data_IF_317049766544
#
_entry.id   IF_317049766544
#
_cell.length_a   1.000
_cell.length_b   1.000
_cell.length_c   1.000
_cell.angle_alpha   90.00
_cell.angle_beta   90.00
_cell.angle_gamma   90.00
#
_symmetry.space_group_name_H-M   'P 1'
#
loop_
_entity.id
_entity.type
_entity.pdbx_description
1 polymer ?
#
# COMPACT_ATOMS: atom_id res chain seq x y z
N UNK A 1 11.20 14.46 18.95
CA UNK A 1 11.28 13.10 18.42
C UNK A 1 11.53 13.39 17.02
N UNK A 2 12.36 12.28 16.55
CA UNK A 2 12.81 12.37 15.45
C UNK A 2 12.08 12.25 14.29
N UNK A 3 11.98 13.45 13.14
CA UNK A 3 10.47 13.34 12.12
C UNK A 3 10.71 11.97 11.45
N UNK A 4 11.97 11.54 10.99
CA UNK A 4 12.31 10.66 10.00
C UNK A 4 11.74 8.97 10.86
N UNK A 5 11.48 8.95 12.15
CA UNK A 5 11.27 7.73 12.65
C UNK A 5 9.63 7.63 12.80
N UNK A 6 9.40 9.12 12.69
CA UNK A 6 7.80 9.05 12.92
C UNK A 6 7.41 8.81 11.40
N UNK A 7 7.86 9.32 10.39
CA UNK A 7 7.64 9.11 8.82
C UNK A 7 7.88 7.46 8.59
N UNK A 8 9.21 6.97 8.94
CA UNK A 8 8.92 5.32 9.09
C UNK A 8 7.94 4.41 9.26
N UNK A 9 7.79 4.56 10.88
CA UNK A 9 6.71 4.32 11.35
C UNK A 9 4.85 4.38 10.98
N UNK A 10 5.18 5.54 10.01
CA UNK A 10 4.07 5.72 9.29
C UNK A 10 3.81 4.91 8.21
N UNK A 11 4.94 4.57 7.34
CA UNK A 11 5.13 3.90 6.30
C UNK A 11 4.77 2.68 6.19
N UNK A 12 5.20 2.36 7.48
CA UNK A 12 5.13 1.14 8.01
C UNK A 12 3.84 0.36 8.31
N UNK A 13 3.10 1.43 9.01
CA UNK A 13 1.97 1.24 9.21
C UNK A 13 0.47 1.29 8.13
N UNK A 14 0.97 1.94 6.88
CA UNK A 14 0.18 1.94 5.54
C UNK A 14 0.78 0.67 5.22
N UNK A 15 1.47 0.13 5.24
CA UNK A 15 1.67 -1.25 4.44
C UNK A 15 1.18 -2.50 4.99
N UNK A 16 0.92 -2.31 6.45
CA UNK A 16 0.12 -3.09 6.88
C UNK A 16 -1.27 -3.17 6.66
N UNK A 17 -1.65 -2.04 6.35
CA UNK A 17 -3.57 -1.46 5.99
C UNK A 17 -3.00 -2.11 5.04
N UNK A 18 -2.39 -1.99 3.55
CA UNK A 18 -2.36 -2.59 2.40
C UNK A 18 -2.26 -3.94 2.65
N UNK A 19 -1.38 -4.58 3.24
CA UNK A 19 -1.73 -5.97 3.96
C UNK A 19 -3.06 -6.46 4.14
N UNK A 20 -3.52 -6.04 5.60
CA UNK A 20 -4.77 -6.15 5.63
C UNK A 20 -5.79 -6.43 4.43
N UNK A 21 -5.90 -5.49 3.82
CA UNK A 21 -7.00 -5.31 2.64
C UNK A 21 -6.64 -6.51 1.12
N UNK A 22 -4.97 -6.82 1.00
CA UNK A 22 -4.76 -7.75 0.03
C UNK A 22 -5.53 -9.15 1.15
N UNK A 23 -5.46 -9.36 2.00
CA UNK A 23 -5.82 -10.47 2.60
C UNK A 23 -7.34 -10.98 2.89
N UNK A 24 -7.99 -10.22 2.90
CA UNK A 24 -9.59 -9.37 2.37
C UNK A 24 -9.63 -9.58 1.49
N UNK A 25 -9.15 -9.13 0.66
CA UNK A 25 -9.88 -9.34 -1.04
C UNK A 25 -9.37 -10.61 -1.74
N UNK A 26 -8.47 -11.36 -0.72
CA UNK A 26 -7.83 -12.68 -1.69
C UNK A 26 -8.94 -13.54 -0.76
N UNK A 27 -8.99 -13.62 0.32
CA UNK A 27 -10.29 -14.20 0.72
C UNK A 27 -11.46 -14.05 0.32
N UNK A 28 -11.96 -13.28 0.10
CA UNK A 28 -13.16 -12.60 -0.88
C UNK A 28 -13.25 -12.79 -1.96
N UNK A 29 -11.89 -13.16 -2.47
CA UNK A 29 -11.81 -13.43 -4.06
C UNK A 29 -12.12 -14.83 -4.02
N UNK A 30 -11.33 -15.35 -3.26
CA UNK A 30 -11.28 -16.71 -3.40
C UNK A 30 -12.92 -17.49 -3.17
N UNK A 31 -13.64 -16.36 -2.17
CA UNK A 31 -15.35 -17.15 -1.85
C UNK A 31 -16.14 -16.56 -2.89
N UNK A 32 -15.94 -15.55 -4.01
CA UNK A 32 -16.55 -14.81 -4.70
C UNK A 32 -16.12 -15.56 -6.10
N UNK A 33 -15.39 -16.09 -6.30
CA UNK A 33 -14.82 -16.65 -7.86
C UNK A 33 -14.18 -15.16 -8.43
N UNK A 34 -13.78 -14.03 -8.09
CA UNK A 34 -13.35 -13.14 -8.41
C UNK A 34 -12.34 -13.20 -9.07
N UNK A 35 -11.53 -12.43 -9.98
CA UNK A 35 -10.17 -12.35 -10.57
C UNK A 35 -9.67 -11.59 -9.83
N UNK A 36 -8.11 -12.10 -10.08
CA UNK A 36 -6.85 -12.18 -8.74
C UNK A 36 -6.58 -10.23 -8.69
N UNK A 37 -7.43 -9.21 -8.38
CA UNK A 37 -7.09 -8.36 -8.62
C UNK A 37 -6.42 -7.49 -7.17
N UNK A 38 -6.15 -8.55 -6.16
CA UNK A 38 -5.56 -8.33 -5.04
C UNK A 38 -3.75 -8.66 -5.08
N UNK A 39 -3.03 -8.69 -6.54
CA UNK A 39 -1.87 -8.39 -6.67
C UNK A 39 -1.28 -7.10 -6.77
N UNK A 40 -2.45 -6.09 -7.26
CA UNK A 40 -1.98 -4.34 -6.64
C UNK A 40 -1.62 -3.91 -5.84
N UNK A 41 -2.46 -4.77 -4.49
CA UNK A 41 -1.89 -4.50 -3.12
C UNK A 41 -0.42 -5.06 -2.62
N UNK A 42 0.05 -6.05 -3.63
CA UNK A 42 1.49 -6.62 -3.12
C UNK A 42 2.27 -5.75 -4.07
N UNK A 43 2.19 -4.85 -5.22
CA UNK A 43 2.94 -3.68 -6.23
C UNK A 43 2.89 -2.44 -4.72
N UNK A 44 1.52 -2.45 -4.64
CA UNK A 44 1.73 -1.13 -3.46
C UNK A 44 2.14 -1.39 -2.04
N UNK A 45 2.57 -2.50 -1.53
CA UNK A 45 3.00 -3.19 -0.30
C UNK A 45 4.80 -3.04 -0.34
N UNK A 46 5.05 -3.74 -2.05
CA UNK A 46 6.42 -3.68 -1.93
C UNK A 46 7.46 -1.98 -2.12
N UNK A 47 6.61 -0.99 -2.71
CA UNK A 47 6.67 0.23 -2.71
C UNK A 47 6.39 1.33 -1.63
N UNK A 48 5.87 0.92 -0.51
CA UNK A 48 5.55 1.51 0.69
C UNK A 48 6.71 0.57 1.97
N UNK A 49 6.73 -0.86 1.77
CA UNK A 49 7.57 -1.18 2.63
C UNK A 49 9.93 -0.49 2.10
N UNK A 50 9.34 -0.69 0.47
CA UNK A 50 10.84 0.00 0.24
C UNK A 50 11.05 1.56 0.72
N UNK A 51 9.95 1.66 0.54
CA UNK A 51 9.64 3.58 0.91
C UNK A 51 10.46 3.47 2.63
N UNK A 52 9.59 2.39 3.73
CA UNK A 52 9.98 2.53 5.36
C UNK A 52 11.45 2.26 5.28
N UNK A 53 12.49 1.45 4.83
CA UNK A 53 13.52 0.96 4.68
C UNK A 53 14.47 1.92 4.68
N UNK A 54 14.22 2.94 3.46
CA UNK A 54 14.81 3.47 2.68
C UNK A 54 14.90 5.00 4.16
N UNK A 55 13.54 5.29 4.51
CA UNK A 55 13.87 6.22 4.99
C UNK A 55 14.32 6.17 6.47
N UNK A 56 14.33 4.80 6.46
CA UNK A 56 15.20 4.19 7.69
C UNK A 56 16.67 4.21 7.59
N UNK A 57 17.21 3.95 6.52
CA UNK A 57 18.25 3.96 5.98
C UNK A 57 18.78 5.16 5.66
N UNK A 58 18.38 6.22 5.53
CA UNK A 58 18.50 7.52 5.23
C UNK A 58 18.74 8.36 6.13
N UNK A 59 19.42 7.88 7.45
CA UNK A 59 19.56 8.56 8.83
C UNK A 59 21.48 9.33 8.34
N UNK A 60 22.05 9.50 6.94
CA UNK A 60 23.36 9.70 6.69
C UNK A 60 22.60 11.04 5.25
N UNK A 61 22.63 12.28 5.39
CA UNK A 61 22.82 13.29 4.91
C UNK A 61 22.94 14.20 3.79
N UNK A 62 22.12 12.93 3.26
CA UNK A 62 21.18 13.62 1.48
C UNK A 62 19.76 13.95 1.72
N UNK A 63 19.56 15.29 1.58
CA UNK A 63 18.71 16.04 1.35
C UNK A 63 17.66 15.52 0.12
N UNK A 64 18.38 15.20 -1.10
CA UNK A 64 17.66 14.83 -2.10
C UNK A 64 17.36 12.90 -2.22
N UNK A 65 17.96 12.54 -0.79
CA UNK A 65 17.26 11.02 -0.67
C UNK A 65 15.88 10.85 0.23
N UNK A 66 15.15 12.08 0.90
CA UNK A 66 13.88 12.13 0.96
C UNK A 66 13.24 12.03 0.15
N UNK A 67 13.18 13.16 -0.96
CA UNK A 67 12.32 13.42 -1.88
C UNK A 67 12.09 11.97 -2.68
N UNK A 68 12.66 11.06 -2.63
CA UNK A 68 13.13 10.02 -3.65
C UNK A 68 12.09 9.05 -2.70
N UNK A 69 12.31 8.89 -1.10
CA UNK A 69 11.54 8.12 -0.64
C UNK A 69 10.10 8.36 -0.68
N UNK A 70 10.03 9.50 -0.15
CA UNK A 70 8.15 10.20 -1.08
C UNK A 70 7.60 9.99 -2.28
N UNK A 71 7.98 9.98 -2.78
CA UNK A 71 7.84 9.59 -4.01
C UNK A 71 7.86 8.53 -4.36
N UNK A 72 8.41 7.31 -3.62
CA UNK A 72 8.41 5.95 -4.00
C UNK A 72 7.20 5.68 -2.67
N UNK A 73 6.89 6.19 -1.87
CA UNK A 73 5.95 6.11 -0.86
C UNK A 73 4.77 6.40 -1.47
N UNK A 74 4.35 7.72 -2.09
CA UNK A 74 3.59 7.96 -2.87
C UNK A 74 2.66 7.37 -4.21
N UNK A 75 3.72 6.51 -4.94
CA UNK A 75 3.68 5.65 -5.53
C UNK A 75 2.96 4.20 -5.21
N UNK A 76 3.42 3.85 -4.34
CA UNK A 76 2.62 2.88 -3.54
C UNK A 76 1.45 3.15 -2.65
N UNK A 77 1.16 4.22 -2.38
CA UNK A 77 0.19 4.68 -1.81
C UNK A 77 -0.87 4.77 -2.94
N UNK A 78 -0.35 5.44 -4.28
CA UNK A 78 -1.35 5.40 -5.55
C UNK A 78 -2.03 3.84 -6.01
N UNK A 79 -1.20 3.09 -6.04
CA UNK A 79 -1.44 1.63 -6.51
C UNK A 79 -2.24 0.60 -5.43
N UNK A 80 -2.31 1.05 -4.46
CA UNK A 80 -3.14 0.60 -3.25
C UNK A 80 -4.74 1.34 -3.32
N UNK A 81 -4.59 2.71 -3.75
CA UNK A 81 -5.73 2.92 -3.88
C UNK A 81 -6.66 2.43 -4.95
N UNK A 82 -5.94 2.37 -6.02
CA UNK A 82 -6.12 1.93 -7.62
C UNK A 82 -6.48 0.39 -7.26
N UNK A 83 -5.87 -0.03 -6.55
CA UNK A 83 -6.22 -1.86 -6.03
C UNK A 83 -7.29 -1.81 -5.20
N UNK A 84 -7.84 -0.90 -4.25
CA UNK A 84 -9.40 -0.72 -3.78
C UNK A 84 -9.95 -0.24 -4.17
N UNK A 85 -9.94 0.74 -4.97
CA UNK A 85 -11.47 1.06 -5.58
C UNK A 85 -11.60 0.12 -6.67
N UNK A 86 -10.88 -0.89 -7.35
CA UNK A 86 -11.58 -1.57 -8.60
C UNK A 86 -11.99 -2.66 -7.54
N UNK A 87 -11.27 -3.25 -6.68
CA UNK A 87 -11.64 -4.34 -5.79
C UNK A 87 -13.23 -3.93 -5.27
N UNK A 88 -12.99 -2.99 -4.48
CA UNK A 88 -14.64 -2.48 -3.54
C UNK A 88 -15.26 -1.78 -4.22
N UNK A 89 -15.14 -1.26 -5.14
CA UNK A 89 -15.99 -0.57 -6.18
C UNK A 89 -16.41 -1.32 -7.18
N UNK A 90 -15.99 -3.02 -7.41
CA UNK A 90 -16.89 -3.69 -7.86
C UNK A 90 -17.48 -4.55 -7.37
N UNK A 91 -16.76 -4.78 -5.76
CA UNK A 91 -18.00 -5.38 -4.63
C UNK A 91 -19.01 -4.93 -4.45
N UNK A 92 -19.16 -3.30 -3.99
CA UNK A 92 -20.34 -2.77 -3.73
C UNK A 92 -21.50 -3.20 -5.42
N UNK A 93 -20.62 -2.90 -6.32
CA UNK A 93 -21.48 -2.67 -7.10
C UNK A 93 -22.64 -4.20 -7.48
N UNK A 94 -21.49 -5.46 -7.19
CA UNK A 94 -22.37 -6.98 -7.14
C UNK A 94 -23.37 -6.72 -6.07
N UNK A 95 -22.77 -6.28 -4.74
CA UNK A 95 -24.15 -6.23 -3.68
C UNK A 95 -25.42 -5.90 -4.10
N UNK A 96 -25.25 -4.90 -4.80
CA UNK A 96 -26.48 -3.79 -4.97
C UNK A 96 -27.21 -4.23 -5.95
N UNK A 97 -26.51 -4.96 -7.26
CA UNK A 97 -27.09 -5.83 -8.03
C UNK A 97 -27.54 -7.29 -8.27
N UNK A 98 -27.39 -7.68 -6.73
CA UNK A 98 -28.02 -9.35 -6.44
C UNK A 98 -29.30 -9.21 -5.48
#
# INVERSE_FOLDING_TARGET
MNLELLDSVSFLLFTMVLYFLSVLSKRFGEVMGIRKYYYLYYAGMLFTSFGSLLMSLSVTDFENSRLFVYAFFSVGLTLGLLASIRYWGWLIKEIIKG
#
